data_IF_447783433636
#
_entry.id   IF_447783433636
#
_cell.length_a   1.000
_cell.length_b   1.000
_cell.length_c   1.000
_cell.angle_alpha   90.00
_cell.angle_beta   90.00
_cell.angle_gamma   90.00
#
_symmetry.space_group_name_H-M   'P 1'
#
loop_
_entity.id
_entity.type
_entity.pdbx_description
1 polymer ?
#
# COMPACT_ATOMS: atom_id res chain seq x y z
N UNK A 1 19.58 -18.27 -12.81
CA UNK A 1 17.97 -19.63 -11.99
C UNK A 1 17.48 -19.11 -10.78
N UNK A 2 16.02 -19.13 -10.69
CA UNK A 2 15.38 -18.69 -9.80
C UNK A 2 15.11 -19.72 -8.64
N UNK A 3 15.27 -19.00 -7.16
CA UNK A 3 15.11 -20.01 -6.29
C UNK A 3 14.08 -20.61 -6.16
N UNK A 4 13.77 -21.82 -4.79
CA UNK A 4 12.43 -21.87 -4.42
C UNK A 4 11.56 -20.97 -3.95
N UNK A 5 11.85 -20.19 -3.68
CA UNK A 5 11.57 -19.24 -3.07
C UNK A 5 10.79 -18.37 -3.57
N UNK A 6 11.75 -17.69 -4.29
CA UNK A 6 11.31 -16.84 -5.50
C UNK A 6 9.89 -17.07 -6.79
N UNK A 7 10.02 -18.72 -7.06
CA UNK A 7 9.22 -19.36 -7.68
C UNK A 7 7.88 -19.59 -7.04
N UNK A 8 7.98 -20.12 -5.73
CA UNK A 8 6.73 -20.43 -4.62
C UNK A 8 5.96 -18.80 -4.52
N UNK A 9 6.43 -17.68 -4.53
CA UNK A 9 6.00 -16.15 -4.43
C UNK A 9 5.35 -16.11 -5.99
N UNK A 10 5.88 -16.33 -7.15
CA UNK A 10 5.47 -16.54 -8.27
C UNK A 10 3.91 -17.07 -8.53
N UNK A 11 3.99 -18.24 -7.94
CA UNK A 11 2.89 -19.08 -8.13
C UNK A 11 1.48 -18.81 -6.73
N UNK A 12 2.19 -18.04 -5.79
CA UNK A 12 0.97 -17.41 -4.78
C UNK A 12 0.57 -16.95 -5.53
N UNK A 13 1.05 -15.45 -6.27
CA UNK A 13 0.70 -14.69 -6.86
C UNK A 13 -0.18 -15.00 -8.71
N UNK A 14 -0.09 -16.24 -8.54
CA UNK A 14 -0.27 -16.53 -9.51
C UNK A 14 -2.33 -16.85 -9.31
N UNK A 15 -2.30 -17.36 -8.18
CA UNK A 15 -3.21 -18.20 -7.89
C UNK A 15 -4.32 -17.09 -6.90
N UNK A 16 -3.52 -16.11 -6.14
CA UNK A 16 -4.41 -15.18 -5.36
C UNK A 16 -4.72 -14.08 -6.27
N UNK A 17 -4.05 -13.19 -7.43
CA UNK A 17 -3.98 -12.69 -8.34
C UNK A 17 -5.48 -12.53 -9.22
N UNK A 18 -6.18 -13.50 -9.28
CA UNK A 18 -7.29 -14.15 -9.65
C UNK A 18 -8.49 -13.57 -8.95
N UNK A 19 -8.55 -13.38 -7.68
CA UNK A 19 -9.38 -13.11 -6.96
C UNK A 19 -9.35 -11.75 -6.77
N UNK A 20 -10.97 -11.03 -6.71
CA UNK A 20 -11.66 -9.67 -6.88
C UNK A 20 -11.18 -8.85 -5.47
N UNK A 21 -11.54 -10.16 -4.89
CA UNK A 21 -11.90 -9.12 -3.14
C UNK A 21 -10.11 -9.09 -2.84
N UNK A 22 -9.18 -9.22 -3.35
CA UNK A 22 -7.45 -8.97 -2.82
C UNK A 22 -6.93 -8.45 -4.23
N UNK A 23 -5.63 -7.77 -3.23
CA UNK A 23 -4.85 -7.35 -4.37
C UNK A 23 -3.72 -7.43 -3.47
N UNK A 24 -2.38 -7.99 -4.46
CA UNK A 24 -1.14 -8.29 -3.64
C UNK A 24 -0.45 -7.92 -4.15
N UNK A 25 0.81 -7.18 -3.66
CA UNK A 25 2.23 -6.81 -4.42
C UNK A 25 3.17 -7.00 -3.98
N UNK A 26 4.41 -7.48 -4.90
CA UNK A 26 5.64 -7.62 -4.20
C UNK A 26 6.54 -6.66 -3.52
N UNK A 27 6.76 -6.87 -2.52
CA UNK A 27 7.21 -6.09 -1.04
C UNK A 27 8.95 -6.29 -1.90
N UNK A 28 9.71 -5.12 -2.17
CA UNK A 28 11.38 -5.76 -2.16
C UNK A 28 11.75 -5.12 -1.47
N UNK A 29 12.21 -5.76 -0.05
CA UNK A 29 12.85 -4.47 1.21
C UNK A 29 14.51 -4.50 0.93
N UNK A 30 15.52 -3.63 0.39
CA UNK A 30 16.07 -3.26 0.11
C UNK A 30 17.20 -1.74 0.74
N UNK A 31 18.71 -2.02 0.04
CA UNK A 31 19.32 -0.67 -0.17
C UNK A 31 19.94 -0.59 -1.15
N UNK A 32 20.44 0.76 -1.32
CA UNK A 32 20.65 1.19 -2.46
C UNK A 32 21.68 2.95 -2.12
N UNK A 33 23.40 2.54 -2.75
CA UNK A 33 23.89 3.78 -2.19
C UNK A 33 23.24 4.93 -2.91
N UNK A 34 23.00 6.19 -2.02
CA UNK A 34 22.82 7.32 -3.29
C UNK A 34 23.49 7.96 -4.14
N UNK A 35 23.25 8.22 -5.57
CA UNK A 35 24.50 8.36 -6.27
C UNK A 35 25.14 9.93 -5.72
N UNK A 36 24.36 10.77 -4.97
CA UNK A 36 24.84 12.00 -4.85
C UNK A 36 25.73 12.21 -3.44
N UNK A 37 25.41 11.43 -1.97
CA UNK A 37 25.88 11.08 -0.91
C UNK A 37 26.30 9.85 -0.59
N UNK A 38 26.40 8.98 -1.42
CA UNK A 38 27.20 7.66 -1.22
C UNK A 38 26.20 7.10 0.10
N UNK A 39 25.42 7.57 0.68
CA UNK A 39 24.63 7.36 1.84
C UNK A 39 23.61 6.05 1.63
N UNK A 40 23.22 4.93 2.27
CA UNK A 40 22.18 3.73 2.15
C UNK A 40 20.86 4.98 1.99
N UNK A 41 20.04 4.30 0.81
CA UNK A 41 18.78 4.43 0.53
C UNK A 41 17.98 3.42 0.83
N UNK A 42 16.79 3.39 1.90
CA UNK A 42 16.07 1.68 2.04
C UNK A 42 15.14 1.92 1.06
N UNK A 43 14.77 0.79 0.35
CA UNK A 43 13.64 1.24 -0.77
C UNK A 43 12.49 0.08 -0.11
N UNK A 44 11.71 -0.44 -0.21
CA UNK A 44 10.46 -1.24 0.18
C UNK A 44 10.01 -0.30 1.32
N UNK A 45 9.20 -1.22 2.19
CA UNK A 45 8.52 -1.02 3.22
C UNK A 45 9.43 -0.77 4.55
N UNK A 46 8.85 -1.13 5.56
CA UNK A 46 10.14 -1.67 6.61
C UNK A 46 10.71 -3.06 6.30
N UNK A 47 12.17 -2.46 6.79
CA UNK A 47 13.06 -3.83 7.23
C UNK A 47 12.37 -4.83 7.94
N UNK A 48 12.46 -6.29 7.34
CA UNK A 48 11.73 -7.85 7.52
C UNK A 48 10.43 -7.33 7.30
N UNK A 49 9.49 -6.61 6.76
CA UNK A 49 8.15 -6.83 6.20
C UNK A 49 8.21 -7.79 4.93
N UNK A 50 7.13 -8.47 5.08
CA UNK A 50 6.82 -9.12 4.10
C UNK A 50 6.97 -9.34 2.92
N UNK A 51 7.00 -10.45 2.17
CA UNK A 51 7.89 -10.40 0.73
C UNK A 51 6.34 -10.19 -0.32
N UNK A 52 4.75 -9.97 0.39
CA UNK A 52 3.81 -10.08 -0.66
C UNK A 52 2.66 -9.01 1.07
N UNK A 53 2.48 -7.80 0.07
CA UNK A 53 1.92 -6.74 0.77
C UNK A 53 0.91 -6.65 -0.01
N UNK A 54 -0.38 -6.60 0.78
CA UNK A 54 -1.82 -5.48 -0.07
C UNK A 54 -2.80 -5.42 0.86
N UNK A 55 -4.38 -6.03 0.36
CA UNK A 55 -4.98 -5.63 1.20
C UNK A 55 -5.99 -6.95 0.86
N UNK A 56 -7.14 -7.02 1.19
CA UNK A 56 -8.53 -8.33 1.05
C UNK A 56 -9.30 -7.45 1.58
N UNK A 57 -10.41 -7.00 0.53
CA UNK A 57 -11.83 -6.76 0.97
C UNK A 57 -12.56 -7.45 1.33
N UNK A 58 -13.20 -7.00 2.95
CA UNK A 58 -14.21 -7.69 3.19
C UNK A 58 -15.64 -6.81 4.08
N UNK A 59 -16.46 -7.53 3.68
CA UNK A 59 -17.75 -6.89 4.16
C UNK A 59 -18.27 -6.97 5.64
N UNK A 60 -17.95 -5.56 6.32
CA UNK A 60 -18.09 -5.63 8.05
C UNK A 60 -19.24 -6.61 8.32
N UNK A 61 -19.32 -7.51 9.35
CA UNK A 61 -20.73 -8.07 9.48
C UNK A 61 -21.00 -7.82 10.88
N UNK A 62 -22.07 -8.00 11.24
CA UNK A 62 -22.32 -7.55 13.27
C UNK A 62 -21.61 -8.53 14.57
N UNK A 63 -21.20 -9.48 13.18
CA UNK A 63 -20.04 -10.61 14.25
C UNK A 63 -18.73 -10.11 14.40
N UNK A 64 -18.35 -8.81 13.84
CA UNK A 64 -17.51 -8.25 14.06
C UNK A 64 -17.49 -7.29 14.65
N UNK A 65 -18.17 -6.45 15.36
CA UNK A 65 -18.06 -5.72 15.99
C UNK A 65 -17.12 -5.78 17.33
N UNK A 66 -16.48 -4.58 17.62
CA UNK A 66 -15.48 -4.52 18.74
C UNK A 66 -14.36 -5.12 18.22
N UNK A 67 -14.00 -6.09 17.12
CA UNK A 67 -13.15 -6.63 16.45
C UNK A 67 -12.15 -5.44 16.19
N UNK A 68 -10.52 -5.34 16.07
CA UNK A 68 -9.50 -4.53 15.47
C UNK A 68 -9.37 -5.03 13.75
N UNK A 69 -9.59 -3.90 13.20
CA UNK A 69 -9.17 -4.21 11.81
C UNK A 69 -7.66 -3.13 11.20
N UNK A 70 -7.22 -3.62 10.98
CA UNK A 70 -6.62 -2.57 9.97
C UNK A 70 -6.54 -2.21 9.09
N UNK A 71 -7.05 -0.90 8.56
CA UNK A 71 -7.51 -0.36 7.27
C UNK A 71 -5.97 -0.02 6.10
N UNK A 72 -5.70 -0.75 5.57
CA UNK A 72 -4.85 0.09 4.07
C UNK A 72 -5.34 1.36 3.76
N UNK A 73 -3.99 2.09 4.21
CA UNK A 73 -4.45 3.74 4.21
C UNK A 73 -2.82 4.01 3.15
N UNK A 74 -3.29 5.11 1.92
CA UNK A 74 -2.43 5.54 1.73
C UNK A 74 -2.37 7.28 1.25
N UNK A 75 -1.45 7.93 1.81
CA UNK A 75 -1.34 8.87 1.11
C UNK A 75 -0.89 9.42 0.29
N UNK A 76 -1.09 10.36 -0.60
CA UNK A 76 -0.28 10.88 -1.52
C UNK A 76 0.10 11.93 -0.90
N UNK A 77 1.70 12.70 -1.12
CA UNK A 77 1.89 13.72 -0.90
C UNK A 77 2.30 14.84 -1.82
N UNK A 78 1.68 15.99 -1.91
CA UNK A 78 2.13 16.94 -3.12
C UNK A 78 2.53 18.59 -1.97
N UNK A 79 3.16 19.14 -2.77
CA UNK A 79 3.57 20.43 -2.26
C UNK A 79 2.05 20.92 -3.11
N UNK A 80 1.85 22.74 -2.40
CA UNK A 80 0.61 23.70 -2.83
C UNK A 80 0.66 23.61 -3.92
N UNK A 81 1.54 23.17 -5.25
CA UNK A 81 1.60 23.55 -6.57
C UNK A 81 1.42 22.08 -7.72
N UNK A 82 1.95 20.90 -6.49
CA UNK A 82 1.89 19.93 -7.24
C UNK A 82 0.65 19.50 -8.06
N UNK A 83 0.25 18.44 -8.61
CA UNK A 83 -0.33 17.86 -9.72
C UNK A 83 -0.63 16.45 -9.04
N UNK A 84 -1.51 15.55 -9.38
CA UNK A 84 -1.44 14.30 -9.34
C UNK A 84 -0.95 13.99 -10.66
N UNK A 85 -0.18 12.44 -10.75
CA UNK A 85 -0.56 12.18 -11.94
C UNK A 85 -1.35 11.04 -12.49
N UNK A 86 -2.06 10.71 -13.57
CA UNK A 86 -3.07 9.93 -13.82
C UNK A 86 -2.62 8.65 -12.73
N UNK A 87 -1.45 7.64 -12.95
CA UNK A 87 -1.41 6.52 -12.50
C UNK A 87 -1.74 6.71 -11.04
N UNK A 88 -1.28 7.95 -10.08
CA UNK A 88 -1.95 8.18 -8.49
C UNK A 88 -2.54 8.54 -8.40
N UNK A 89 -3.92 9.48 -9.31
CA UNK A 89 -5.08 9.69 -9.08
C UNK A 89 -5.88 8.24 -9.20
N UNK A 90 -5.34 7.32 -10.09
CA UNK A 90 -5.76 6.06 -10.62
C UNK A 90 -5.66 4.61 -9.13
N UNK A 91 -4.62 5.16 -8.59
CA UNK A 91 -4.08 3.90 -7.33
C UNK A 91 -4.91 4.58 -5.83
N UNK A 92 -5.20 5.48 -6.14
CA UNK A 92 -5.94 6.64 -4.74
C UNK A 92 -7.72 5.75 -5.09
N UNK A 93 -8.07 5.94 -6.38
CA UNK A 93 -9.42 5.59 -6.44
C UNK A 93 -9.68 4.22 -6.08
N UNK A 94 -8.73 3.30 -6.25
CA UNK A 94 -8.21 1.91 -6.17
C UNK A 94 -8.52 1.69 -4.71
N UNK A 95 -7.82 2.40 -3.64
CA UNK A 95 -7.63 1.76 -2.48
C UNK A 95 -9.32 2.26 -1.72
N UNK A 96 -9.62 3.38 -2.20
CA UNK A 96 -10.82 4.03 -1.96
C UNK A 96 -12.15 2.92 -2.38
N UNK A 97 -11.86 2.76 -3.27
CA UNK A 97 -12.99 1.49 -3.85
C UNK A 97 -12.95 0.58 -3.25
N UNK A 98 -11.87 0.29 -2.46
CA UNK A 98 -11.61 -1.29 -1.95
C UNK A 98 -12.28 -1.23 -0.15
N UNK A 99 -12.52 0.01 0.05
CA UNK A 99 -12.62 0.42 1.14
C UNK A 99 -11.22 0.68 2.27
N UNK A 100 -10.66 1.49 1.91
CA UNK A 100 -9.36 1.76 2.27
C UNK A 100 -9.34 3.02 2.37
N UNK A 101 -8.21 3.43 2.97
CA UNK A 101 -8.39 4.91 3.44
C UNK A 101 -7.31 5.74 2.41
N UNK A 102 -7.80 6.50 1.47
CA UNK A 102 -6.81 7.34 0.87
C UNK A 102 -6.84 9.07 0.42
N UNK A 103 -6.02 10.03 0.01
CA UNK A 103 -6.12 11.03 -0.52
C UNK A 103 -5.02 11.46 -0.44
N UNK A 104 -4.76 12.59 -0.86
CA UNK A 104 -4.01 13.82 -0.94
C UNK A 104 -3.69 14.72 0.15
N UNK A 105 -2.68 15.07 0.71
CA UNK A 105 -2.26 15.73 1.59
C UNK A 105 -0.86 17.00 1.18
N UNK A 106 -1.46 18.09 1.44
CA UNK A 106 -0.78 19.62 1.08
C UNK A 106 -0.22 19.90 2.29
N UNK A 107 -0.41 19.42 3.35
CA UNK A 107 -0.30 19.35 5.14
C UNK A 107 -0.13 18.52 6.13
N UNK A 108 0.26 19.00 7.16
CA UNK A 108 0.14 17.91 7.86
C UNK A 108 -1.40 18.12 8.34
N UNK A 109 -2.10 18.99 8.28
CA UNK A 109 -3.98 19.13 8.71
C UNK A 109 -4.51 18.13 7.82
N UNK A 110 -4.12 18.30 6.17
CA UNK A 110 -5.24 17.57 5.19
C UNK A 110 -4.54 15.99 5.63
N UNK A 111 -3.33 16.01 5.78
CA UNK A 111 -3.00 14.57 6.82
C UNK A 111 -4.37 13.81 7.42
N UNK A 112 -4.54 14.37 8.78
CA UNK A 112 -4.90 14.41 9.62
C UNK A 112 -6.35 14.27 9.36
N UNK A 113 -7.04 15.23 8.08
CA UNK A 113 -8.62 15.27 8.14
C UNK A 113 -8.75 13.99 7.23
N UNK A 114 -7.74 13.30 6.56
CA UNK A 114 -7.91 11.95 5.79
C UNK A 114 -8.13 10.55 6.46
N UNK A 115 -7.51 10.93 7.55
CA UNK A 115 -7.77 9.58 9.09
C UNK A 115 -9.06 10.34 9.55
N UNK A 116 -9.44 10.99 9.85
CA UNK A 116 -10.82 11.70 10.67
C UNK A 116 -12.28 11.23 10.52
N UNK A 117 -12.02 11.27 8.54
CA UNK A 117 -13.44 10.70 8.30
C UNK A 117 -13.06 9.20 7.94
N UNK A 118 -12.81 8.27 9.00
CA UNK A 118 -12.71 6.80 9.50
C UNK A 118 -13.73 6.90 10.31
N UNK A 119 -14.84 6.23 10.56
CA UNK A 119 -15.44 5.35 11.55
C UNK A 119 -14.63 5.44 12.80
#
# INVERSE_FOLDING_TARGET
>A
MANAETTLQQQIRLALGTRSDLRLFRNQVGQLPDPRTGRPVQFGLARGSADLIGWRTIVVTPEMVGQRIAVFTSIEVKTSTGRLAPAQRAWLAAVHGAGGIAGVARSVTDALAILKDTP
#
